data_IF_257395502690
#
_entry.id   IF_257395502690
#
_cell.length_a   1.000
_cell.length_b   1.000
_cell.length_c   1.000
_cell.angle_alpha   90.00
_cell.angle_beta   90.00
_cell.angle_gamma   90.00
#
_symmetry.space_group_name_H-M   'P 1'
#
loop_
_entity.id
_entity.type
_entity.pdbx_description
1 polymer ?
#
# COMPACT_ATOMS: atom_id res chain seq x y z
N UNK A 1 9.33 35.83 7.32
CA UNK A 1 9.10 36.19 6.15
C UNK A 1 9.67 35.12 5.00
N UNK A 2 9.07 34.31 4.80
CA UNK A 2 9.95 33.37 4.16
C UNK A 2 9.57 33.30 2.68
N UNK A 3 10.67 33.60 1.71
CA UNK A 3 10.26 33.73 0.09
C UNK A 3 10.00 32.78 -0.12
N UNK A 4 8.85 31.95 -0.80
CA UNK A 4 8.54 30.62 -1.43
C UNK A 4 9.49 30.84 -3.03
N UNK A 5 10.30 30.06 -3.44
CA UNK A 5 11.20 29.79 -4.58
C UNK A 5 10.01 29.55 -5.97
N UNK A 6 9.46 30.44 -6.67
CA UNK A 6 8.80 30.27 -7.27
C UNK A 6 8.56 28.80 -8.80
N UNK A 7 10.05 28.34 -8.68
CA UNK A 7 10.41 27.44 -9.37
C UNK A 7 9.78 25.69 -9.45
N UNK A 8 8.98 25.44 -8.50
CA UNK A 8 8.13 24.60 -8.62
C UNK A 8 6.62 24.49 -9.13
N UNK A 9 5.88 25.45 -9.08
CA UNK A 9 4.54 25.51 -9.53
C UNK A 9 4.25 25.71 -11.06
N UNK A 10 6.05 25.28 -11.83
CA UNK A 10 6.02 25.52 -13.14
C UNK A 10 6.25 24.40 -13.71
N UNK A 11 6.57 23.46 -13.03
CA UNK A 11 7.03 21.75 -13.47
C UNK A 11 6.17 20.81 -13.39
N UNK A 12 4.81 20.72 -12.70
CA UNK A 12 3.99 19.99 -12.45
C UNK A 12 2.67 20.66 -13.97
N UNK A 13 2.92 19.32 -14.59
CA UNK A 13 2.03 19.50 -15.75
C UNK A 13 0.02 19.98 -15.19
N UNK A 14 -0.36 20.62 -15.50
CA UNK A 14 -1.97 21.19 -15.40
C UNK A 14 -2.76 19.79 -15.36
N UNK A 15 -2.53 18.99 -16.09
CA UNK A 15 -3.68 17.61 -16.14
C UNK A 15 -2.66 16.42 -15.66
N UNK A 16 -1.28 16.40 -15.06
CA UNK A 16 -1.11 15.84 -14.31
C UNK A 16 -1.22 15.19 -12.52
N UNK A 17 -2.37 14.31 -12.15
CA UNK A 17 -2.92 13.57 -10.96
C UNK A 17 -2.60 12.02 -11.19
N UNK A 18 -1.49 12.12 -9.72
CA UNK A 18 -1.05 10.92 -9.00
C UNK A 18 -1.90 11.08 -7.29
N UNK A 19 -2.16 9.74 -7.22
CA UNK A 19 -2.65 9.67 -6.14
C UNK A 19 -1.48 8.66 -5.19
N UNK A 20 -1.66 9.05 -4.05
CA UNK A 20 -0.45 7.86 -3.18
C UNK A 20 -1.59 7.25 -2.30
N UNK A 21 -1.76 6.12 -2.34
CA UNK A 21 -1.96 4.98 -1.91
C UNK A 21 -1.42 4.60 -0.70
N UNK A 22 -2.20 3.81 0.65
CA UNK A 22 -1.42 3.78 2.17
C UNK A 22 -2.44 2.70 2.37
N UNK A 23 -2.61 1.09 1.77
CA UNK A 23 -3.59 0.40 1.85
C UNK A 23 -3.94 -0.09 3.65
N UNK A 24 -4.60 0.28 4.23
CA UNK A 24 -4.88 -0.21 5.59
C UNK A 24 -4.91 -1.62 6.22
N UNK A 25 -5.33 -2.67 4.88
CA UNK A 25 -5.41 -3.88 4.97
C UNK A 25 -3.84 -4.35 4.82
N UNK A 26 -3.29 -4.06 4.54
CA UNK A 26 -2.13 -4.58 4.03
C UNK A 26 -0.66 -4.34 5.26
N UNK A 27 -0.94 -2.92 6.02
CA UNK A 27 -0.43 -2.45 6.87
C UNK A 27 -0.87 -2.72 8.13
N UNK A 28 -2.09 -3.38 8.49
CA UNK A 28 -2.80 -4.58 9.47
C UNK A 28 -1.91 -5.86 9.45
N UNK A 29 -1.91 -6.41 8.46
CA UNK A 29 -1.16 -7.25 8.35
C UNK A 29 0.15 -7.39 8.29
N UNK A 30 1.12 -6.86 8.06
CA UNK A 30 2.17 -6.54 8.25
C UNK A 30 2.31 -6.23 9.53
N UNK A 31 1.79 -5.56 10.57
CA UNK A 31 1.34 -5.23 11.86
C UNK A 31 1.29 -6.44 12.62
N UNK A 32 0.14 -7.35 12.25
CA UNK A 32 0.06 -8.31 12.47
C UNK A 32 1.51 -9.74 12.72
N UNK A 33 1.72 -9.96 11.18
CA UNK A 33 2.90 -10.35 11.27
C UNK A 33 3.97 -10.25 11.93
N UNK A 34 3.88 -9.08 12.33
CA UNK A 34 5.37 -8.90 13.73
C UNK A 34 5.05 -8.92 14.62
N UNK A 35 3.95 -8.33 15.32
CA UNK A 35 3.71 -8.70 16.70
C UNK A 35 3.01 -10.38 17.20
N UNK A 36 2.66 -10.79 15.86
CA UNK A 36 2.41 -12.57 16.30
C UNK A 36 3.69 -13.49 16.16
N UNK A 37 5.14 -13.13 15.55
CA UNK A 37 5.97 -13.66 14.92
C UNK A 37 6.04 -14.39 13.59
N UNK A 38 5.05 -14.32 12.50
CA UNK A 38 4.58 -15.13 11.52
C UNK A 38 6.05 -14.98 10.59
N UNK A 39 6.41 -16.52 9.84
CA UNK A 39 7.10 -16.46 9.07
C UNK A 39 6.57 -16.18 7.49
N UNK A 40 6.51 -14.63 7.26
CA UNK A 40 6.71 -14.04 5.12
C UNK A 40 7.67 -14.56 4.66
N UNK A 41 7.71 -15.57 4.60
CA UNK A 41 8.97 -16.36 3.45
C UNK A 41 8.04 -15.29 2.02
N UNK A 42 9.31 -14.16 1.22
CA UNK A 42 8.99 -13.57 0.41
C UNK A 42 8.37 -12.34 0.48
N UNK A 43 8.20 -11.60 2.24
CA UNK A 43 7.71 -10.02 1.77
C UNK A 43 8.93 -9.58 2.82
N UNK A 44 8.91 -8.77 2.11
CA UNK A 44 9.98 -7.58 2.58
C UNK A 44 9.86 -6.84 4.26
N UNK A 45 11.26 -6.91 5.24
CA UNK A 45 11.06 -6.25 6.29
C UNK A 45 10.63 -5.01 6.66
N UNK A 46 9.98 -5.01 7.53
CA UNK A 46 9.23 -3.42 7.45
C UNK A 46 10.32 -2.23 8.16
N UNK A 47 10.42 -1.07 7.91
CA UNK A 47 11.31 0.08 7.89
C UNK A 47 11.13 0.44 9.75
N UNK A 48 10.38 0.31 10.28
CA UNK A 48 10.49 0.25 11.45
C UNK A 48 9.56 -0.88 12.28
N UNK A 49 10.13 -1.98 12.53
CA UNK A 49 9.65 -2.67 13.97
C UNK A 49 8.66 -2.09 14.53
N UNK A 50 7.32 -2.45 14.36
CA UNK A 50 6.04 -2.15 15.33
C UNK A 50 6.24 -2.54 16.88
N UNK A 51 5.95 -1.57 17.55
CA UNK A 51 6.42 -2.49 19.29
C UNK A 51 4.63 -2.53 19.32
N UNK A 52 4.83 -3.97 19.42
CA UNK A 52 3.65 -4.79 19.72
C UNK A 52 2.44 -4.19 20.85
N UNK A 53 2.96 -3.41 21.97
CA UNK A 53 2.40 -3.39 23.13
C UNK A 53 1.89 -4.75 23.75
N UNK A 54 0.43 -4.86 24.05
CA UNK A 54 -0.36 -6.35 24.43
C UNK A 54 -0.65 -6.76 23.46
N UNK A 55 -0.48 -6.97 22.04
CA UNK A 55 -1.03 -8.01 21.05
C UNK A 55 -0.41 -8.88 21.07
N UNK A 56 -1.17 -9.90 21.18
CA UNK A 56 -0.60 -11.33 21.31
C UNK A 56 -1.58 -12.29 20.15
N UNK A 57 -1.36 -13.31 19.64
CA UNK A 57 -1.38 -14.06 19.16
C UNK A 57 -3.07 -14.94 20.19
N UNK A 58 -4.39 -15.14 19.82
CA UNK A 58 -5.09 -15.81 20.67
C UNK A 58 -4.67 -16.97 21.29
N UNK A 59 -5.35 -17.05 22.57
CA UNK A 59 -4.41 -18.69 23.40
C UNK A 59 -4.95 -20.12 22.56
N UNK A 60 -4.17 -20.59 22.68
CA UNK A 60 -4.62 -22.03 21.65
C UNK A 60 -4.83 -22.19 20.30
N UNK A 61 -4.54 -21.02 19.37
CA UNK A 61 -4.69 -20.29 18.05
C UNK A 61 -3.25 -21.79 17.61
N UNK A 62 -3.46 -22.21 15.96
CA UNK A 62 -2.35 -22.89 15.87
C UNK A 62 -1.40 -21.98 14.89
N UNK A 63 -0.05 -21.68 15.34
CA UNK A 63 0.45 -20.80 14.72
C UNK A 63 0.51 -21.44 13.61
N UNK A 64 0.81 -22.23 13.08
CA UNK A 64 1.07 -23.06 11.09
C UNK A 64 -0.03 -22.38 10.70
N UNK A 65 -1.05 -22.73 11.19
CA UNK A 65 -2.67 -22.80 10.66
C UNK A 65 -3.08 -21.04 10.29
N UNK A 66 -2.15 -20.33 11.01
CA UNK A 66 -2.20 -19.09 11.33
C UNK A 66 -1.54 -18.43 10.24
N UNK A 67 -0.35 -18.83 10.66
CA UNK A 67 1.04 -18.57 9.48
C UNK A 67 0.44 -18.47 7.38
N UNK A 68 -0.29 -20.14 7.31
CA UNK A 68 -0.91 -19.84 6.23
C UNK A 68 -2.07 -19.18 5.82
N UNK A 69 -2.66 -19.00 6.64
CA UNK A 69 -3.88 -18.04 6.28
C UNK A 69 -3.07 -16.57 6.33
N UNK A 70 -2.10 -16.04 7.02
CA UNK A 70 -1.78 -14.76 6.95
C UNK A 70 -1.48 -14.89 5.34
N UNK A 71 -0.70 -15.87 4.78
CA UNK A 71 -0.17 -15.71 3.56
C UNK A 71 -1.29 -15.55 2.73
N UNK A 72 -2.27 -16.22 2.63
CA UNK A 72 -3.46 -16.36 2.03
C UNK A 72 -3.95 -15.01 1.65
N UNK A 73 -4.00 -14.08 2.81
CA UNK A 73 -4.95 -12.82 3.02
C UNK A 73 -3.94 -11.65 2.92
N UNK A 74 -2.53 -11.71 2.86
CA UNK A 74 -1.27 -11.09 2.46
C UNK A 74 -1.47 -10.89 0.24
N UNK A 75 -1.61 -12.40 0.23
CA UNK A 75 -1.59 -12.53 -1.22
C UNK A 75 -2.82 -11.67 -1.92
N UNK A 76 -4.10 -12.14 -1.33
CA UNK A 76 -5.32 -11.28 -1.81
C UNK A 76 -5.45 -9.98 -1.49
N UNK A 77 -4.61 -9.40 -0.67
CA UNK A 77 -5.23 -8.01 -0.40
C UNK A 77 -3.96 -7.52 -1.26
N UNK A 78 -3.16 -7.93 -1.56
CA UNK A 78 -1.85 -7.43 -2.69
C UNK A 78 -2.77 -7.85 -4.06
N UNK A 79 -3.06 -8.53 -4.14
CA UNK A 79 -3.72 -8.72 -5.67
C UNK A 79 -4.87 -7.41 -5.68
N UNK A 80 -5.48 -7.14 -4.64
CA UNK A 80 -6.74 -6.12 -4.63
C UNK A 80 -6.47 -4.93 -5.10
N UNK A 81 -4.77 -4.59 -4.67
CA UNK A 81 -4.57 -3.09 -5.15
C UNK A 81 -3.84 -3.01 -6.53
N UNK A 82 -4.47 -4.38 -7.31
CA UNK A 82 -3.62 -3.93 -8.62
C UNK A 82 -4.98 -3.65 -9.37
N UNK A 83 -4.99 -2.87 -10.57
CA UNK A 83 -6.31 -2.17 -11.02
C UNK A 83 -6.10 -3.41 -11.88
N UNK A 84 -7.32 -3.91 -12.28
CA UNK A 84 -8.21 -5.30 -12.88
C UNK A 84 -7.85 -4.42 -14.39
N UNK A 85 -7.60 -4.59 -15.49
CA UNK A 85 -7.26 -4.35 -16.68
C UNK A 85 -8.45 -4.02 -17.11
N UNK A 86 -8.91 -2.75 -17.53
CA UNK A 86 -10.60 -2.78 -17.66
C UNK A 86 -10.85 -3.15 -19.07
N UNK A 87 -11.63 -3.99 -18.49
CA UNK A 87 -11.94 -4.78 -20.14
C UNK A 87 -12.90 -3.52 -21.43
N UNK A 88 -11.89 -4.13 -22.14
CA UNK A 88 -12.67 -3.11 -23.37
C UNK A 88 -13.78 -2.84 -22.93
N UNK A 89 -14.32 -1.49 -23.25
CA UNK A 89 -15.57 -0.65 -22.51
C UNK A 89 -16.31 -1.29 -23.85
N UNK A 90 -17.39 -2.39 -23.25
CA UNK A 90 -18.55 -2.33 -23.83
C UNK A 90 -19.38 -1.99 -22.53
N UNK A 91 -20.37 -1.38 -22.82
CA UNK A 91 -21.35 -0.83 -21.51
C UNK A 91 -21.91 -2.04 -21.00
N UNK A 92 -21.53 -2.15 -19.61
CA UNK A 92 -21.54 -3.45 -19.27
C UNK A 92 -23.12 -4.11 -19.04
N UNK A 93 -23.80 -4.96 -19.37
CA UNK A 93 -24.85 -5.78 -19.15
C UNK A 93 -25.62 -5.32 -17.97
N UNK A 94 -26.72 -5.41 -17.92
CA UNK A 94 -27.36 -5.58 -16.20
C UNK A 94 -26.81 -6.38 -15.58
N UNK A 95 -26.50 -7.69 -16.23
CA UNK A 95 -26.23 -8.93 -15.68
C UNK A 95 -24.70 -8.96 -15.43
N UNK A 96 -23.84 -7.91 -15.88
CA UNK A 96 -22.39 -7.91 -15.87
C UNK A 96 -22.33 -6.36 -14.73
N UNK A 97 -22.74 -5.60 -14.24
CA UNK A 97 -23.14 -4.70 -13.01
C UNK A 97 -23.58 -5.29 -11.90
N UNK A 98 -24.70 -6.15 -11.99
CA UNK A 98 -25.19 -6.86 -10.71
C UNK A 98 -23.99 -8.49 -10.40
N UNK A 99 -22.88 -8.59 -11.09
CA UNK A 99 -21.87 -9.15 -10.97
C UNK A 99 -20.66 -8.46 -10.01
N UNK A 100 -20.52 -7.39 -11.18
CA UNK A 100 -19.68 -6.21 -10.10
C UNK A 100 -19.26 -5.73 -9.33
N UNK A 101 -20.92 -5.80 -8.82
CA UNK A 101 -21.64 -5.19 -7.58
C UNK A 101 -21.61 -6.39 -6.43
N UNK A 102 -21.99 -7.54 -6.90
CA UNK A 102 -21.32 -8.87 -5.93
C UNK A 102 -20.57 -8.96 -5.58
N UNK A 103 -19.25 -8.26 -6.67
CA UNK A 103 -18.00 -8.67 -6.28
C UNK A 103 -17.66 -7.66 -5.19
N UNK A 104 -17.83 -6.62 -5.26
CA UNK A 104 -17.26 -4.97 -4.29
C UNK A 104 -18.27 -5.77 -3.05
N UNK A 105 -19.05 -6.34 -2.93
CA UNK A 105 -19.85 -6.77 -1.58
C UNK A 105 -18.93 -7.87 -1.32
N UNK A 106 -18.38 -9.19 -2.06
CA UNK A 106 -17.51 -10.13 -1.32
C UNK A 106 -15.86 -10.19 -1.26
N UNK A 107 -15.73 -8.35 -1.87
CA UNK A 107 -14.43 -7.81 -1.35
C UNK A 107 -14.56 -6.96 -0.11
N UNK A 108 -15.77 -6.55 0.37
CA UNK A 108 -16.03 -5.58 2.06
C UNK A 108 -16.10 -6.85 2.71
N UNK A 109 -17.27 -7.75 2.66
CA UNK A 109 -17.16 -8.97 3.36
C UNK A 109 -15.90 -9.49 3.49
N UNK A 110 -15.05 -9.68 2.81
CA UNK A 110 -13.43 -10.30 2.92
C UNK A 110 -12.82 -9.17 3.84
N UNK A 111 -13.05 -8.16 3.37
CA UNK A 111 -11.59 -7.26 4.38
C UNK A 111 -12.61 -6.66 5.46
N UNK A 112 -13.88 -6.95 6.29
CA UNK A 112 -14.22 -7.35 7.42
C UNK A 112 -14.04 -8.59 7.95
N UNK A 113 -13.78 -9.22 7.09
CA UNK A 113 -13.68 -10.81 7.84
C UNK A 113 -12.14 -11.04 8.06
N UNK A 114 -11.20 -10.51 7.11
CA UNK A 114 -9.79 -10.40 7.64
C UNK A 114 -9.94 -9.10 8.86
N UNK A 115 -10.48 -8.08 8.69
CA UNK A 115 -10.06 -7.10 9.80
C UNK A 115 -10.52 -7.87 11.07
N UNK A 116 -11.67 -8.71 11.15
CA UNK A 116 -12.35 -9.00 12.32
C UNK A 116 -11.09 -10.02 13.10
N UNK A 117 -10.95 -11.20 12.08
CA UNK A 117 -9.93 -12.17 12.33
C UNK A 117 -8.76 -11.67 13.38
N UNK A 118 -7.90 -10.83 12.63
CA UNK A 118 -6.76 -10.51 12.91
C UNK A 118 -6.37 -8.99 13.62
N UNK A 119 -7.79 -8.59 14.17
CA UNK A 119 -8.24 -7.94 15.43
C UNK A 119 -7.80 -8.57 16.58
N UNK A 120 -8.57 -9.99 16.33
CA UNK A 120 -8.65 -10.56 17.64
C UNK A 120 -7.06 -10.83 18.67
N UNK A 121 -7.26 -10.24 19.89
CA UNK A 121 -6.09 -10.10 20.28
C UNK A 121 -4.71 -8.79 20.46
N UNK A 122 -5.86 -8.04 19.03
CA UNK A 122 -4.77 -6.92 19.16
C UNK A 122 -4.85 -5.93 19.88
N UNK A 123 -3.53 -4.97 20.17
CA UNK A 123 -3.45 -3.32 20.86
C UNK A 123 -3.78 -2.38 19.80
N UNK A 124 -5.24 -2.12 19.74
CA UNK A 124 -5.76 -0.93 18.53
C UNK A 124 -4.85 0.32 18.62
N UNK A 125 -4.71 0.68 20.38
CA UNK A 125 -3.50 1.76 20.65
C UNK A 125 -2.33 1.81 19.61
N UNK A 126 -1.87 0.51 19.82
CA UNK A 126 -0.31 0.18 19.41
C UNK A 126 -0.22 0.17 18.13
N UNK A 127 -0.80 -0.42 17.55
CA UNK A 127 -1.68 -0.97 15.75
C UNK A 127 -1.68 0.73 15.37
N UNK A 128 -2.21 1.80 16.36
CA UNK A 128 -3.03 3.12 15.60
C UNK A 128 -1.37 4.05 15.90
N UNK A 129 -0.75 3.61 16.86
CA UNK A 129 0.23 4.47 17.38
C UNK A 129 1.48 4.02 16.03
N UNK A 130 1.51 2.93 15.97
CA UNK A 130 2.69 2.33 14.67
C UNK A 130 2.10 3.13 13.37
N UNK A 131 0.47 2.98 12.80
CA UNK A 131 0.03 3.35 11.66
C UNK A 131 0.41 4.59 11.83
N UNK A 132 0.50 5.45 12.83
CA UNK A 132 0.61 6.89 13.16
C UNK A 132 2.12 7.43 12.52
N UNK A 133 2.90 6.77 12.45
CA UNK A 133 3.93 6.85 12.59
C UNK A 133 5.22 6.54 11.29
N UNK A 134 4.09 5.81 10.45
CA UNK A 134 4.50 5.64 9.06
C UNK A 134 3.85 6.39 8.27
N UNK A 135 2.65 7.38 8.81
CA UNK A 135 2.26 8.29 8.12
C UNK A 135 2.69 9.86 8.03
N UNK A 136 3.48 10.07 9.26
CA UNK A 136 3.81 11.50 9.42
C UNK A 136 4.40 11.83 8.05
N UNK A 137 4.03 13.06 7.66
CA UNK A 137 4.09 14.01 6.43
C UNK A 137 5.55 13.71 6.40
N UNK A 138 6.00 13.20 5.16
CA UNK A 138 7.03 13.15 5.07
C UNK A 138 7.28 14.28 3.74
N UNK A 139 6.90 16.04 3.85
CA UNK A 139 6.31 16.67 2.81
C UNK A 139 5.48 15.96 1.34
N UNK A 140 6.34 16.56 0.07
CA UNK A 140 6.09 16.01 -1.06
C UNK A 140 6.69 15.70 -1.85
N UNK A 141 7.26 14.94 -1.85
CA UNK A 141 8.70 14.32 -2.43
C UNK A 141 7.84 14.17 -4.24
N UNK A 142 6.86 13.91 -4.60
CA UNK A 142 6.34 14.26 -6.02
C UNK A 142 6.63 15.21 -6.46
N UNK A 143 6.50 16.23 -5.45
CA UNK A 143 7.44 18.07 -6.68
C UNK A 143 8.17 17.62 -6.43
N UNK A 144 9.17 17.52 -5.45
CA UNK A 144 10.71 17.35 -5.77
C UNK A 144 11.49 16.23 -6.49
N UNK A 145 10.49 15.76 -7.48
CA UNK A 145 10.75 14.21 -8.24
C UNK A 145 10.11 14.54 -9.30
N UNK A 146 9.70 15.18 -9.74
CA UNK A 146 8.55 15.90 -10.86
C UNK A 146 9.18 15.64 -12.14
N UNK A 147 9.91 16.23 -12.44
CA UNK A 147 10.96 15.87 -13.08
C UNK A 147 11.12 14.34 -14.27
N UNK A 148 10.98 13.58 -12.97
CA UNK A 148 11.43 11.77 -13.07
C UNK A 148 9.48 11.36 -13.29
N UNK A 149 9.17 11.45 -12.50
CA UNK A 149 7.66 11.39 -12.31
C UNK A 149 7.05 12.07 -13.34
N UNK A 150 7.27 12.51 -14.53
CA UNK A 150 5.88 13.03 -15.36
C UNK A 150 6.44 11.57 -16.71
N UNK A 151 7.61 11.20 -16.57
CA UNK A 151 7.59 10.28 -17.83
C UNK A 151 6.50 9.23 -17.30
N UNK A 152 6.93 8.61 -16.10
CA UNK A 152 6.17 8.13 -15.28
C UNK A 152 5.04 8.15 -15.31
N UNK A 153 4.56 9.19 -15.43
CA UNK A 153 2.87 9.51 -15.18
C UNK A 153 2.07 9.03 -17.43
N UNK A 154 3.25 10.01 -18.07
CA UNK A 154 2.65 9.65 -19.30
C UNK A 154 2.96 8.23 -19.94
N UNK A 155 3.80 7.85 -19.41
CA UNK A 155 3.08 5.90 -19.39
C UNK A 155 1.95 5.29 -18.77
N UNK A 156 1.65 6.15 -18.14
CA UNK A 156 0.25 5.63 -17.33
C UNK A 156 -0.16 5.59 -16.21
N UNK A 157 0.78 5.55 -15.12
CA UNK A 157 1.32 5.56 -13.42
C UNK A 157 -0.19 6.77 -13.21
N UNK A 158 -1.07 6.20 -12.39
CA UNK A 158 -1.38 7.16 -11.99
C UNK A 158 -1.65 7.16 -10.37
N UNK A 159 -1.68 5.74 -10.24
CA UNK A 159 -1.54 5.47 -8.73
C UNK A 159 -0.05 4.70 -8.02
N UNK A 160 0.79 5.30 -7.03
CA UNK A 160 1.74 4.78 -6.19
C UNK A 160 1.10 4.26 -4.93
N UNK A 161 1.33 3.29 -4.87
CA UNK A 161 0.87 2.39 -3.34
C UNK A 161 2.32 2.26 -2.19
N UNK A 162 2.49 2.94 -1.37
CA UNK A 162 3.58 3.29 -0.34
C UNK A 162 2.90 2.07 0.53
N UNK A 163 4.37 1.00 0.49
CA UNK A 163 4.30 0.00 1.66
C UNK A 163 5.46 0.28 3.03
N UNK A 164 5.30 -0.22 4.23
CA UNK A 164 6.47 0.29 4.88
C UNK A 164 7.69 -0.70 4.88
N UNK A 165 7.80 -1.23 3.69
CA UNK A 165 9.07 -1.91 4.00
C UNK A 165 10.25 -0.85 3.91
N UNK A 166 11.46 -1.79 4.56
CA UNK A 166 12.88 -1.25 4.80
C UNK A 166 13.53 -1.16 3.32
N UNK A 167 14.08 -0.52 3.43
CA UNK A 167 15.32 -0.07 2.16
C UNK A 167 14.36 0.27 0.41
N UNK A 168 15.35 0.18 -0.70
CA UNK A 168 15.42 0.70 -2.00
C UNK A 168 14.20 -0.74 -2.12
N UNK A 169 12.71 0.01 -2.23
CA UNK A 169 12.01 -1.37 -3.34
C UNK A 169 11.02 -0.37 -4.24
N UNK A 170 10.74 -1.23 -5.48
CA UNK A 170 10.14 -0.02 -6.26
C UNK A 170 8.98 -1.86 -6.89
N UNK A 171 8.77 -1.70 -7.47
CA UNK A 171 7.81 -2.91 -8.38
C UNK A 171 6.46 -2.51 -9.13
N UNK A 172 6.46 -2.47 -10.67
CA UNK A 172 5.37 -1.80 -11.18
C UNK A 172 4.46 -3.11 -11.05
N UNK A 173 3.10 -2.64 -10.32
CA UNK A 173 2.36 -3.99 -10.65
C UNK A 173 1.53 -3.75 -12.01
N UNK A 174 0.80 -2.81 -12.40
CA UNK A 174 0.26 -2.79 -13.47
C UNK A 174 0.47 -1.68 -14.48
N UNK A 175 -0.06 -1.07 -15.43
CA UNK A 175 0.27 0.17 -16.14
C UNK A 175 -0.40 1.20 -15.31
N UNK A 176 -0.72 1.29 -14.43
CA UNK A 176 -1.89 2.47 -13.52
C UNK A 176 -0.95 2.63 -12.20
N UNK A 177 -0.33 1.61 -12.07
CA UNK A 177 -0.38 1.40 -10.29
C UNK A 177 1.47 0.55 -10.15
N UNK A 178 2.20 1.42 -9.37
CA UNK A 178 3.77 1.08 -8.89
C UNK A 178 3.11 1.08 -6.90
N UNK A 179 4.29 -0.04 -6.95
CA UNK A 179 4.48 0.08 -5.19
C UNK A 179 5.91 0.82 -5.37
N UNK A 180 6.08 1.05 -4.08
CA UNK A 180 7.15 1.83 -3.71
C UNK A 180 7.20 1.46 -2.10
N UNK A 181 8.54 1.37 -1.63
CA UNK A 181 8.29 1.65 0.05
C UNK A 181 8.73 2.93 0.56
N UNK A 182 7.95 2.65 1.85
CA UNK A 182 8.34 4.69 2.15
C UNK A 182 9.57 5.19 2.16
N UNK A 183 10.74 3.88 2.53
CA UNK A 183 11.98 4.59 2.56
C UNK A 183 12.64 5.03 1.50
N UNK A 184 12.14 4.48 -0.26
CA UNK A 184 12.25 4.77 -0.82
C UNK A 184 12.07 6.02 -1.64
N UNK A 185 10.51 6.21 -0.74
CA UNK A 185 9.78 7.73 -1.57
C UNK A 185 10.69 8.85 -0.74
N UNK A 186 10.55 9.03 0.51
CA UNK A 186 11.80 9.45 1.29
C UNK A 186 12.68 9.73 0.81
N UNK A 187 13.26 9.14 0.50
CA UNK A 187 14.90 9.68 -0.26
C UNK A 187 14.38 10.38 -1.59
N UNK A 188 14.88 11.15 -1.64
CA UNK A 188 14.79 12.34 -3.38
C UNK A 188 15.92 11.38 -4.24
N UNK A 189 16.99 10.43 -3.94
CA UNK A 189 17.68 10.19 -4.52
C UNK A 189 17.51 8.82 -5.13
N UNK A 190 16.72 8.11 -4.26
CA UNK A 190 16.23 6.60 -4.16
C UNK A 190 14.93 6.60 -5.10
N UNK A 191 13.77 7.55 -4.70
CA UNK A 191 12.96 8.06 -5.28
C UNK A 191 13.22 8.16 -7.20
N UNK A 192 14.31 9.14 -7.77
CA UNK A 192 14.04 9.18 -8.45
C UNK A 192 15.03 7.66 -9.32
N UNK A 193 15.37 7.41 -8.68
CA UNK A 193 16.13 6.13 -9.14
C UNK A 193 14.96 5.49 -9.47
N UNK A 194 14.00 4.97 -8.60
CA UNK A 194 12.55 4.28 -8.72
C UNK A 194 12.27 4.22 -10.13
N UNK A 195 11.55 5.88 -10.10
CA UNK A 195 10.95 6.42 -11.31
C UNK A 195 11.65 6.21 -12.64
N UNK A 196 13.32 5.95 -12.51
CA UNK A 196 13.83 6.27 -13.88
C UNK A 196 13.65 4.54 -14.33
N UNK A 197 13.68 3.61 -13.25
CA UNK A 197 13.49 2.17 -13.86
C UNK A 197 12.17 1.05 -14.33
N UNK A 198 10.91 2.25 -13.84
CA UNK A 198 9.69 1.87 -14.58
C UNK A 198 9.46 2.11 -16.21
#
# INVERSE_FOLDING_TARGET
>A
MQTMDPSHEGAWPRDMVISIDQPSTLTLLLFVRSAWGLDANGVAPVEAEPDPGSTRAPAGLDMEAANARWIDDWARAFDAIVPRPEWISREPDALTLLMLEADSEGYFDWVASVESFWREGLDDEACWAWQSRLTEHHGSPEHDAVEWLVPVWRSGVTTIVELPFAGYYVRRLSRETIVVSAATRRDPQLYSLALSTL
#
